data_IF_808698399710
#
_entry.id   IF_808698399710
#
_cell.length_a   1.000
_cell.length_b   1.000
_cell.length_c   1.000
_cell.angle_alpha   90.00
_cell.angle_beta   90.00
_cell.angle_gamma   90.00
#
_symmetry.space_group_name_H-M   'P 1'
#
loop_
_entity.id
_entity.type
_entity.pdbx_description
1 polymer ?
#
# COMPACT_ATOMS: atom_id res chain seq x y z
N UNK A 1 -13.29 10.75 -21.11
CA UNK A 1 -12.48 12.10 -20.61
C UNK A 1 -12.11 11.89 -19.42
N UNK A 2 -10.75 11.55 -18.75
CA UNK A 2 -10.48 11.65 -17.62
C UNK A 2 -10.66 12.53 -16.66
N UNK A 3 -11.08 12.55 -15.24
CA UNK A 3 -11.91 13.29 -14.38
C UNK A 3 -10.77 14.65 -14.19
N UNK A 4 -10.99 15.28 -14.43
CA UNK A 4 -9.96 16.43 -13.38
C UNK A 4 -10.77 17.19 -12.61
N UNK A 5 -9.53 17.87 -11.37
CA UNK A 5 -10.44 18.64 -10.37
C UNK A 5 -10.65 20.04 -10.94
N UNK A 6 -11.76 20.37 -10.88
CA UNK A 6 -12.03 21.77 -11.33
C UNK A 6 -11.68 22.74 -10.17
N UNK A 7 -11.31 23.68 -10.91
CA UNK A 7 -10.40 24.49 -10.60
C UNK A 7 -11.14 25.60 -9.15
N UNK A 8 -12.38 24.92 -8.98
CA UNK A 8 -13.32 25.88 -8.00
C UNK A 8 -13.20 24.97 -6.71
N UNK A 9 -12.63 23.61 -7.08
CA UNK A 9 -12.94 22.65 -6.00
C UNK A 9 -11.11 22.56 -5.58
N UNK A 10 -10.27 23.27 -5.78
CA UNK A 10 -8.60 23.21 -5.64
C UNK A 10 -8.64 23.78 -4.16
N UNK A 11 -9.60 25.29 -3.98
CA UNK A 11 -9.18 25.92 -2.51
C UNK A 11 -10.08 24.86 -1.47
N UNK A 12 -11.47 24.06 -1.48
CA UNK A 12 -11.69 22.90 -0.92
C UNK A 12 -10.88 21.94 -0.40
N UNK A 13 -10.92 21.51 -1.37
CA UNK A 13 -9.17 20.33 -1.46
C UNK A 13 -7.72 20.49 -0.35
N UNK A 14 -7.74 21.99 -0.59
CA UNK A 14 -6.38 22.46 0.45
C UNK A 14 -6.81 22.73 1.68
N UNK A 15 -7.73 23.21 1.83
CA UNK A 15 -8.38 23.26 3.64
C UNK A 15 -8.14 21.49 3.83
N UNK A 16 -8.36 20.55 3.29
CA UNK A 16 -8.70 18.93 3.42
C UNK A 16 -6.67 18.69 3.94
N UNK A 17 -5.93 19.01 3.28
CA UNK A 17 -4.49 18.97 3.13
C UNK A 17 -4.35 17.56 2.47
N UNK A 18 -5.29 17.34 1.54
CA UNK A 18 -4.85 15.99 1.02
C UNK A 18 -4.79 16.22 -0.59
N UNK A 19 -4.26 15.36 -1.11
CA UNK A 19 -3.97 15.25 -2.43
C UNK A 19 -4.91 14.64 -3.68
N UNK A 20 -5.40 15.08 -4.59
CA UNK A 20 -6.47 14.74 -5.71
C UNK A 20 -5.83 13.15 -6.27
N UNK A 21 -6.31 12.18 -6.69
CA UNK A 21 -6.00 11.06 -7.17
C UNK A 21 -5.60 10.85 -8.08
N UNK A 22 -4.64 11.41 -8.74
CA UNK A 22 -4.12 10.90 -9.62
C UNK A 22 -3.95 9.38 -10.71
N UNK A 23 -5.13 9.45 -11.40
CA UNK A 23 -4.94 8.28 -12.72
C UNK A 23 -5.76 8.24 -13.54
N UNK A 24 -5.47 7.76 -14.52
CA UNK A 24 -5.95 8.07 -16.05
C UNK A 24 -7.17 6.97 -16.21
N UNK A 25 -8.40 6.74 -15.80
CA UNK A 25 -9.40 5.71 -15.59
C UNK A 25 -9.64 5.86 -17.77
N UNK A 26 -9.26 6.87 -18.13
CA UNK A 26 -10.00 6.85 -19.66
C UNK A 26 -8.82 5.33 -20.39
N UNK A 27 -7.21 5.74 -19.98
CA UNK A 27 -6.25 4.90 -20.79
C UNK A 27 -6.59 3.50 -19.71
N UNK A 28 -6.74 3.14 -18.65
CA UNK A 28 -7.51 2.07 -17.89
C UNK A 28 -8.01 1.42 -18.56
N UNK A 29 -9.13 1.91 -18.98
CA UNK A 29 -10.30 1.36 -19.55
C UNK A 29 -9.63 1.20 -20.78
N UNK A 30 -9.23 1.90 -21.75
CA UNK A 30 -8.95 1.80 -23.56
C UNK A 30 -7.94 0.42 -23.57
N UNK A 31 -6.94 0.34 -22.78
CA UNK A 31 -6.00 -0.51 -22.16
C UNK A 31 -6.46 -1.98 -22.11
N UNK A 32 -7.83 -1.72 -21.15
CA UNK A 32 -8.29 -3.10 -21.19
C UNK A 32 -9.32 -3.49 -21.78
N UNK A 33 -9.85 -2.66 -22.56
CA UNK A 33 -10.44 -2.91 -23.93
C UNK A 33 -9.53 -3.46 -24.87
N UNK A 34 -8.49 -3.46 -25.31
CA UNK A 34 -7.15 -3.29 -25.83
C UNK A 34 -7.05 -5.37 -25.66
N UNK A 35 -7.40 -5.40 -24.20
CA UNK A 35 -6.96 -6.81 -23.99
C UNK A 35 -8.06 -7.74 -24.38
N UNK A 36 -9.07 -7.26 -24.04
CA UNK A 36 -10.39 -8.08 -24.62
C UNK A 36 -9.81 -8.42 -25.83
N UNK A 37 -9.88 -7.23 -26.60
CA UNK A 37 -10.13 -7.28 -27.97
C UNK A 37 -8.94 -8.91 -28.45
N UNK A 38 -7.54 -8.48 -27.35
CA UNK A 38 -6.76 -9.39 -27.68
C UNK A 38 -6.84 -10.76 -27.40
N UNK A 39 -7.79 -11.15 -26.57
CA UNK A 39 -7.76 -12.65 -25.99
C UNK A 39 -9.39 -12.73 -26.62
N UNK A 40 -10.29 -11.92 -27.43
CA UNK A 40 -10.75 -12.54 -28.75
C UNK A 40 -10.43 -12.97 -29.54
N UNK A 41 -9.09 -12.38 -30.60
CA UNK A 41 -8.56 -13.08 -31.23
C UNK A 41 -7.44 -14.11 -30.75
N UNK A 42 -6.99 -14.33 -29.74
CA UNK A 42 -6.16 -15.90 -29.56
C UNK A 42 -7.22 -16.80 -29.21
N UNK A 43 -8.49 -16.41 -28.95
CA UNK A 43 -9.36 -17.77 -28.84
C UNK A 43 -9.90 -18.04 -30.07
N UNK A 44 -10.05 -17.13 -31.00
CA UNK A 44 -10.00 -17.18 -32.31
C UNK A 44 -8.61 -18.69 -33.05
N UNK A 45 -8.38 -17.87 -32.78
CA UNK A 45 -6.95 -18.03 -33.01
C UNK A 45 -6.61 -19.87 -32.28
N UNK A 46 -6.85 -20.16 -31.22
CA UNK A 46 -7.48 -21.59 -30.53
C UNK A 46 -7.96 -22.42 -31.26
N UNK A 47 -9.25 -21.64 -31.83
CA UNK A 47 -10.32 -22.51 -32.43
C UNK A 47 -9.68 -23.04 -33.48
N UNK A 48 -9.11 -22.02 -34.06
CA UNK A 48 -8.56 -22.36 -35.97
C UNK A 48 -7.38 -23.74 -35.62
N UNK A 49 -6.59 -23.56 -34.91
CA UNK A 49 -5.45 -24.63 -34.14
C UNK A 49 -6.30 -26.00 -33.60
N UNK A 50 -7.10 -25.78 -32.83
CA UNK A 50 -8.00 -27.51 -32.71
C UNK A 50 -8.19 -27.51 -33.61
N UNK A 51 -9.28 -26.92 -34.68
CA UNK A 51 -10.17 -27.86 -35.99
C UNK A 51 -8.79 -28.22 -36.59
N UNK A 52 -7.26 -27.49 -37.08
CA UNK A 52 -6.38 -28.21 -37.83
C UNK A 52 -5.70 -29.25 -37.36
N UNK A 53 -5.67 -29.69 -35.67
CA UNK A 53 -4.93 -30.38 -35.22
C UNK A 53 -6.56 -31.68 -35.47
N UNK A 54 -7.07 -31.39 -35.00
CA UNK A 54 -8.50 -33.10 -35.14
C UNK A 54 -8.41 -33.00 -36.54
N UNK A 55 -8.23 -32.59 -37.48
CA UNK A 55 -8.01 -33.04 -39.13
C UNK A 55 -7.31 -34.18 -38.79
N UNK A 56 -5.72 -33.46 -38.28
CA UNK A 56 -4.82 -34.25 -38.44
C UNK A 56 -5.33 -36.02 -37.86
N UNK A 57 -5.98 -36.43 -36.84
CA UNK A 57 -6.27 -37.76 -36.04
C UNK A 57 -7.45 -37.54 -36.84
N UNK A 58 -8.31 -37.13 -37.07
CA UNK A 58 -9.94 -37.50 -37.85
C UNK A 58 -9.43 -38.05 -39.41
N UNK A 59 -8.44 -37.78 -39.96
CA UNK A 59 -7.92 -38.04 -41.59
C UNK A 59 -6.95 -39.00 -41.82
N UNK A 60 -6.40 -39.29 -40.46
CA UNK A 60 -5.31 -40.39 -40.88
C UNK A 60 -5.42 -41.44 -39.39
N UNK A 61 -4.67 -42.53 -39.49
CA UNK A 61 -4.63 -43.34 -38.69
C UNK A 61 -3.40 -43.73 -38.35
N UNK A 62 -2.85 -44.12 -37.40
CA UNK A 62 -1.61 -44.99 -36.53
C UNK A 62 -1.10 -44.53 -34.98
N UNK A 63 -0.45 -45.34 -34.69
CA UNK A 63 0.34 -44.87 -33.53
C UNK A 63 0.94 -43.82 -33.16
N UNK A 64 1.72 -42.75 -34.16
CA UNK A 64 1.59 -41.80 -34.39
C UNK A 64 0.64 -40.06 -34.35
N UNK A 65 -0.63 -40.79 -34.66
CA UNK A 65 -1.42 -39.90 -34.54
C UNK A 65 -2.23 -40.07 -33.06
N UNK A 66 -2.18 -41.32 -32.67
CA UNK A 66 -2.93 -41.47 -31.52
C UNK A 66 -2.31 -40.53 -30.50
N UNK A 67 -0.83 -40.81 -30.58
CA UNK A 67 0.23 -40.31 -29.78
C UNK A 67 0.25 -38.43 -29.81
N UNK A 68 -0.01 -38.23 -30.63
CA UNK A 68 -0.61 -36.42 -30.87
C UNK A 68 -2.01 -36.15 -30.56
N UNK A 69 -2.75 -36.92 -30.64
CA UNK A 69 -4.11 -36.69 -30.67
C UNK A 69 -3.96 -36.56 -28.43
N UNK A 70 -3.62 -37.69 -28.07
CA UNK A 70 -3.07 -37.45 -26.31
C UNK A 70 -2.17 -36.53 -25.89
N UNK A 71 -1.01 -36.15 -26.91
CA UNK A 71 -0.54 -35.04 -26.51
C UNK A 71 -1.39 -33.89 -26.70
N UNK A 72 -2.42 -33.60 -27.43
CA UNK A 72 -2.91 -31.94 -27.87
C UNK A 72 -3.45 -32.00 -26.88
N UNK A 73 -4.74 -33.30 -26.06
CA UNK A 73 -5.57 -33.27 -25.47
C UNK A 73 -4.94 -33.28 -23.98
N UNK A 74 -3.76 -33.77 -23.62
CA UNK A 74 -2.80 -33.75 -22.45
C UNK A 74 -3.53 -32.54 -21.86
N UNK A 75 -3.33 -32.65 -20.00
CA UNK A 75 -3.32 -31.62 -19.22
C UNK A 75 -2.18 -30.26 -19.51
N UNK A 76 -0.86 -31.01 -19.84
CA UNK A 76 -0.35 -29.97 -19.97
C UNK A 76 -0.07 -30.12 -21.59
N UNK A 77 -1.05 -30.42 -22.43
CA UNK A 77 -0.99 -30.06 -24.22
C UNK A 77 -1.46 -28.95 -24.47
N UNK A 78 -0.77 -28.14 -25.63
CA UNK A 78 -1.23 -27.01 -26.67
C UNK A 78 -2.61 -26.20 -26.41
N UNK A 79 -3.24 -27.19 -27.03
CA UNK A 79 -5.11 -26.89 -27.19
C UNK A 79 -5.57 -26.31 -25.85
N UNK A 80 -4.90 -27.45 -24.56
CA UNK A 80 -5.56 -26.46 -22.99
C UNK A 80 -4.64 -24.99 -22.79
N UNK A 81 -3.17 -24.74 -23.45
CA UNK A 81 -2.52 -23.85 -23.37
C UNK A 81 -2.82 -22.58 -23.73
N UNK A 82 -3.25 -22.71 -25.19
CA UNK A 82 -4.04 -21.44 -25.75
C UNK A 82 -5.39 -20.82 -25.43
N UNK A 83 -5.81 -22.06 -24.80
CA UNK A 83 -7.37 -21.39 -23.73
C UNK A 83 -7.22 -20.79 -22.45
N UNK A 84 -6.55 -21.41 -21.56
CA UNK A 84 -5.79 -21.19 -20.56
C UNK A 84 -5.09 -19.70 -20.92
N UNK A 85 -3.89 -19.17 -22.18
CA UNK A 85 -3.56 -17.97 -22.05
C UNK A 85 -4.82 -16.99 -22.83
N UNK A 86 -6.01 -17.99 -23.30
CA UNK A 86 -6.64 -16.59 -23.90
C UNK A 86 -7.65 -15.97 -22.59
N UNK A 87 -7.64 -17.26 -21.55
CA UNK A 87 -8.66 -16.83 -20.34
C UNK A 87 -7.71 -15.65 -19.79
N UNK A 88 -6.67 -16.24 -19.47
CA UNK A 88 -5.51 -15.18 -18.37
C UNK A 88 -5.87 -13.55 -19.06
N UNK A 89 -5.44 -13.71 -20.32
CA UNK A 89 -5.59 -12.16 -21.51
C UNK A 89 -6.45 -11.64 -21.17
N UNK A 90 -7.83 -11.93 -20.83
CA UNK A 90 -9.33 -11.69 -20.84
C UNK A 90 -9.10 -10.90 -18.79
N UNK A 91 -8.80 -12.04 -18.82
CA UNK A 91 -8.61 -11.84 -16.42
C UNK A 91 -7.76 -10.34 -16.61
N UNK A 92 -6.48 -10.15 -17.64
CA UNK A 92 -6.21 -9.01 -17.48
C UNK A 92 -6.65 -7.82 -17.80
N UNK A 93 -7.34 -8.04 -19.03
CA UNK A 93 -8.80 -6.82 -19.60
C UNK A 93 -9.53 -6.49 -18.12
N UNK A 94 -10.06 -7.09 -17.86
CA UNK A 94 -11.17 -7.34 -17.58
C UNK A 94 -10.35 -6.80 -15.82
N UNK A 95 -9.56 -6.70 -14.97
CA UNK A 95 -9.28 -6.24 -13.86
C UNK A 95 -8.79 -4.50 -14.31
N UNK A 96 -8.17 -4.21 -15.27
CA UNK A 96 -7.98 -3.13 -16.00
C UNK A 96 -9.31 -2.14 -16.17
N UNK A 97 -9.77 -2.71 -17.02
CA UNK A 97 -11.67 -1.87 -16.76
C UNK A 97 -12.31 -1.30 -15.28
N UNK A 98 -11.79 -2.86 -14.26
CA UNK A 98 -12.57 -2.55 -13.15
C UNK A 98 -11.71 -1.56 -12.14
N UNK A 99 -10.48 -1.45 -12.61
CA UNK A 99 -9.52 -0.11 -12.26
C UNK A 99 -10.12 1.25 -12.34
N UNK A 100 -10.38 1.11 -13.85
CA UNK A 100 -10.73 2.32 -14.35
C UNK A 100 -12.18 2.59 -13.71
N UNK A 101 -12.87 1.90 -13.46
CA UNK A 101 -14.58 1.76 -12.89
C UNK A 101 -14.19 2.20 -11.19
N UNK A 102 -13.13 1.77 -10.45
CA UNK A 102 -13.00 2.00 -9.19
C UNK A 102 -12.43 3.42 -9.16
N UNK A 103 -11.79 4.17 -10.32
CA UNK A 103 -10.99 5.38 -10.25
C UNK A 103 -11.61 6.40 -10.28
N UNK A 104 -12.58 5.91 -11.51
CA UNK A 104 -14.09 6.92 -11.92
C UNK A 104 -15.17 7.06 -10.64
N UNK A 105 -15.32 5.87 -10.01
CA UNK A 105 -16.02 5.96 -8.87
C UNK A 105 -15.65 6.90 -7.57
N UNK A 106 -14.00 7.01 -7.61
CA UNK A 106 -13.58 7.22 -6.44
C UNK A 106 -13.33 8.68 -6.37
N UNK A 107 -13.46 9.60 -7.86
CA UNK A 107 -12.88 10.81 -8.56
C UNK A 107 -14.26 11.49 -8.58
N UNK A 108 -15.41 10.98 -8.40
CA UNK A 108 -17.10 10.97 -8.77
C UNK A 108 -17.23 11.68 -7.03
N UNK A 109 -17.18 10.92 -6.29
CA UNK A 109 -17.43 10.61 -5.07
C UNK A 109 -16.14 12.23 -4.51
N UNK A 110 -15.34 11.74 -4.22
CA UNK A 110 -14.38 12.82 -4.13
C UNK A 110 -14.79 14.41 -4.32
N UNK A 111 -15.32 14.65 -5.96
CA UNK A 111 -15.66 16.09 -6.58
C UNK A 111 -16.89 16.15 -5.59
N UNK A 112 -17.60 15.17 -5.83
CA UNK A 112 -18.64 15.81 -4.80
C UNK A 112 -18.84 15.87 -3.19
N UNK A 113 -17.81 15.32 -2.32
CA UNK A 113 -17.60 15.20 -1.23
C UNK A 113 -16.86 17.04 -1.03
N UNK A 114 -15.90 17.21 -2.12
CA UNK A 114 -15.11 18.91 -2.28
C UNK A 114 -16.74 19.85 -2.39
N UNK A 115 -17.60 19.44 -3.08
CA UNK A 115 -18.53 20.56 -3.83
C UNK A 115 -19.32 20.78 -2.55
N UNK A 116 -19.70 19.92 -1.67
CA UNK A 116 -20.28 19.60 -0.24
C UNK A 116 -19.58 20.57 0.36
N UNK A 117 -18.30 20.28 0.89
CA UNK A 117 -18.03 21.27 1.51
C UNK A 117 -17.58 22.55 1.30
N UNK A 118 -17.43 22.71 0.28
CA UNK A 118 -17.12 24.47 -0.64
C UNK A 118 -18.94 25.07 -0.10
N UNK A 119 -19.79 24.42 -0.21
CA UNK A 119 -21.59 24.74 0.24
C UNK A 119 -21.27 25.21 1.48
N UNK A 120 -20.89 24.27 2.54
CA UNK A 120 -21.47 24.71 3.72
C UNK A 120 -19.95 25.46 4.03
N UNK A 121 -18.82 25.62 3.96
CA UNK A 121 -18.25 26.98 3.93
C UNK A 121 -18.65 28.19 3.29
N UNK A 122 -19.35 27.91 2.66
CA UNK A 122 -20.16 29.38 1.97
C UNK A 122 -21.25 29.74 2.74
N UNK A 123 -21.99 28.52 3.01
CA UNK A 123 -23.01 29.07 4.12
C UNK A 123 -22.58 29.32 5.53
N UNK A 124 -21.46 28.75 5.77
CA UNK A 124 -21.01 29.38 7.14
C UNK A 124 -20.90 30.45 7.33
N UNK A 125 -19.94 31.14 6.14
CA UNK A 125 -19.78 32.66 5.84
C UNK A 125 -20.83 33.55 5.68
N UNK A 126 -21.60 33.25 4.56
CA UNK A 126 -22.78 33.92 4.60
C UNK A 126 -23.85 34.61 5.71
N UNK A 127 -23.84 33.12 6.72
CA UNK A 127 -24.81 33.91 7.64
C UNK A 127 -24.16 33.98 8.84
N UNK A 128 -22.71 34.18 8.77
CA UNK A 128 -21.72 34.96 9.66
C UNK A 128 -22.41 36.13 10.44
N UNK A 129 -22.54 37.23 9.63
CA UNK A 129 -23.00 37.95 10.00
C UNK A 129 -24.48 37.91 11.15
N UNK A 130 -25.53 37.44 10.73
CA UNK A 130 -26.81 37.13 11.28
C UNK A 130 -26.36 36.49 12.82
N UNK A 131 -25.67 35.06 12.41
CA UNK A 131 -25.18 34.37 14.05
C UNK A 131 -24.18 34.53 14.79
N UNK A 132 -23.38 36.60 14.42
CA UNK A 132 -22.79 37.03 15.49
C UNK A 132 -21.09 36.14 15.56
N UNK A 133 -20.82 35.93 14.22
CA UNK A 133 -19.71 34.86 14.04
C UNK A 133 -19.89 33.47 14.59
N UNK A 134 -20.69 32.96 14.86
CA UNK A 134 -21.45 31.56 15.73
C UNK A 134 -20.84 30.49 14.56
N UNK A 135 -21.71 30.61 13.45
CA UNK A 135 -21.56 29.55 12.26
C UNK A 135 -20.15 29.44 11.59
N UNK A 136 -19.31 30.42 11.73
CA UNK A 136 -17.63 30.16 11.10
C UNK A 136 -16.84 29.13 12.63
N UNK A 137 -17.35 29.21 13.84
CA UNK A 137 -17.45 27.58 14.49
C UNK A 137 -17.21 26.27 14.11
N UNK A 138 -18.19 26.45 13.15
CA UNK A 138 -18.13 24.80 12.94
C UNK A 138 -17.99 24.59 11.15
N UNK A 139 -16.68 25.78 10.76
CA UNK A 139 -15.68 25.48 9.50
C UNK A 139 -14.87 24.31 9.61
N UNK A 140 -14.28 24.10 10.83
CA UNK A 140 -13.33 23.43 11.07
C UNK A 140 -14.03 21.94 11.45
N UNK A 141 -14.99 21.73 12.11
CA UNK A 141 -15.89 20.53 11.76
C UNK A 141 -15.81 19.98 10.56
N UNK A 142 -16.49 21.09 9.44
CA UNK A 142 -16.56 20.76 8.25
C UNK A 142 -15.27 19.81 7.44
N UNK A 143 -14.49 20.74 7.95
CA UNK A 143 -13.18 20.33 7.27
C UNK A 143 -13.10 19.09 8.01
N UNK A 144 -12.97 18.70 9.29
CA UNK A 144 -12.60 17.61 9.63
C UNK A 144 -13.53 16.53 9.21
N UNK A 145 -14.55 16.78 8.99
CA UNK A 145 -15.50 15.61 8.94
C UNK A 145 -15.49 14.81 7.00
N UNK A 146 -15.03 16.28 6.11
CA UNK A 146 -15.12 15.50 4.70
C UNK A 146 -13.48 14.96 4.80
N UNK A 147 -12.44 14.98 5.69
CA UNK A 147 -11.02 14.42 5.26
C UNK A 147 -11.41 13.38 6.12
N UNK A 148 -11.60 13.21 6.85
CA UNK A 148 -11.92 11.48 7.41
C UNK A 148 -12.88 10.86 5.78
N UNK A 149 -14.21 11.31 5.32
CA UNK A 149 -15.22 10.75 4.27
C UNK A 149 -14.28 10.90 3.15
N UNK A 150 -13.13 11.59 2.51
CA UNK A 150 -12.12 11.50 2.01
C UNK A 150 -11.22 9.96 2.08
N UNK A 151 -10.55 9.72 3.21
CA UNK A 151 -9.98 9.31 3.30
C UNK A 151 -10.66 7.79 3.65
N UNK A 152 -11.55 7.44 3.84
CA UNK A 152 -12.70 6.51 3.92
C UNK A 152 -12.90 6.09 2.52
N UNK A 153 -13.02 7.00 1.48
CA UNK A 153 -13.32 7.21 -0.03
C UNK A 153 -12.31 6.04 -0.55
N UNK A 154 -10.72 7.14 -0.48
CA UNK A 154 -9.51 6.22 -0.67
C UNK A 154 -9.46 4.63 -0.44
N UNK A 155 -9.38 4.35 1.07
CA UNK A 155 -9.69 3.02 1.48
C UNK A 155 -10.64 2.22 1.20
N UNK A 156 -11.32 2.47 0.48
CA UNK A 156 -12.58 1.18 0.06
C UNK A 156 -12.14 1.41 -1.34
N UNK A 157 -11.59 1.89 -1.90
CA UNK A 157 -11.10 1.87 -3.52
C UNK A 157 -9.67 1.19 -3.33
N UNK A 158 -8.83 1.75 -3.01
CA UNK A 158 -7.81 0.41 -2.28
C UNK A 158 -8.13 -0.88 -1.83
N UNK A 159 -8.93 -0.91 -1.26
CA UNK A 159 -9.51 -2.42 -0.75
C UNK A 159 -10.03 -3.22 -1.64
N UNK A 160 -10.80 -2.85 -2.54
CA UNK A 160 -11.54 -3.31 -4.07
C UNK A 160 -10.06 -3.26 -4.74
N UNK A 161 -8.92 -2.89 -5.36
CA UNK A 161 -8.25 -3.19 -5.98
C UNK A 161 -6.94 -4.43 -5.32
N UNK A 162 -6.47 -3.94 -4.27
CA UNK A 162 -5.64 -5.09 -3.54
C UNK A 162 -6.48 -6.21 -2.98
N UNK A 163 -7.77 -6.53 -2.79
CA UNK A 163 -8.43 -7.68 -3.00
C UNK A 163 -8.58 -8.30 -4.50
N UNK A 164 -9.93 -8.12 -4.94
CA UNK A 164 -10.44 -8.62 -5.73
C UNK A 164 -9.95 -8.37 -7.34
N UNK A 165 -9.45 -7.38 -7.56
CA UNK A 165 -8.59 -6.79 -8.51
C UNK A 165 -7.07 -7.65 -8.87
N UNK A 166 -6.45 -7.71 -7.51
CA UNK A 166 -5.06 -7.86 -7.50
C UNK A 166 -5.51 -9.75 -7.55
N UNK A 167 -6.55 -10.02 -7.42
CA UNK A 167 -7.10 -11.44 -7.24
C UNK A 167 -6.80 -12.52 -8.97
N UNK A 168 -7.71 -11.37 -9.75
CA UNK A 168 -7.81 -11.75 -11.23
C UNK A 168 -6.54 -11.49 -11.43
N UNK A 169 -5.25 -10.67 -11.41
CA UNK A 169 -3.87 -10.57 -12.05
C UNK A 169 -3.55 -11.87 -11.72
N UNK A 170 -3.58 -12.43 -10.38
CA UNK A 170 -2.86 -13.60 -10.03
C UNK A 170 -3.43 -14.97 -10.67
N UNK A 171 -4.81 -14.89 -11.08
CA UNK A 171 -5.26 -15.96 -11.65
C UNK A 171 -4.96 -16.18 -13.01
N UNK A 172 -4.81 -14.45 -13.76
CA UNK A 172 -4.08 -14.95 -15.09
C UNK A 172 -2.68 -15.12 -14.63
N UNK A 173 -1.77 -14.38 -14.13
CA UNK A 173 -0.62 -15.32 -13.94
C UNK A 173 -0.31 -16.71 -13.78
N UNK A 174 -1.27 -17.28 -13.21
CA UNK A 174 -1.25 -18.51 -12.87
C UNK A 174 -1.45 -19.17 -14.33
N UNK A 175 -2.75 -18.87 -14.69
CA UNK A 175 -3.03 -19.56 -16.08
C UNK A 175 -1.50 -18.94 -17.41
N UNK A 176 -1.12 -17.97 -17.25
CA UNK A 176 -0.22 -17.85 -18.06
C UNK A 176 1.33 -18.71 -18.12
N UNK A 177 1.41 -18.81 -16.29
CA UNK A 177 2.80 -20.02 -16.32
C UNK A 177 2.48 -20.93 -16.79
N UNK A 178 1.06 -21.71 -16.54
CA UNK A 178 0.48 -23.09 -17.64
C UNK A 178 1.04 -22.83 -18.80
N UNK A 179 0.31 -21.87 -19.73
CA UNK A 179 0.65 -21.60 -20.56
C UNK A 179 1.96 -21.86 -21.59
N UNK A 180 2.77 -21.68 -20.86
CA UNK A 180 4.13 -21.65 -20.75
C UNK A 180 5.01 -20.06 -21.39
N UNK A 181 3.76 -18.88 -20.96
CA UNK A 181 4.41 -17.79 -21.43
C UNK A 181 4.75 -17.08 -20.39
N UNK A 182 6.28 -17.54 -19.82
CA UNK A 182 6.98 -17.27 -19.02
C UNK A 182 7.09 -15.55 -18.64
N UNK A 183 7.57 -15.03 -19.70
CA UNK A 183 7.53 -13.33 -19.37
C UNK A 183 6.16 -12.32 -19.03
N UNK A 184 4.88 -13.22 -19.41
CA UNK A 184 3.26 -12.40 -19.28
C UNK A 184 3.15 -12.88 -18.32
N UNK A 185 3.25 -13.82 -17.55
CA UNK A 185 2.76 -14.51 -16.36
C UNK A 185 4.21 -14.02 -15.24
N UNK A 186 5.42 -13.52 -15.36
CA UNK A 186 6.00 -12.74 -14.49
C UNK A 186 5.67 -11.31 -14.34
N UNK A 187 5.47 -10.55 -15.64
CA UNK A 187 4.34 -9.22 -15.42
C UNK A 187 3.03 -9.08 -14.40
N UNK A 188 2.51 -9.95 -14.86
CA UNK A 188 1.14 -10.44 -14.37
C UNK A 188 1.31 -10.38 -12.48
N UNK A 189 2.04 -11.46 -12.26
CA UNK A 189 2.55 -11.85 -11.00
C UNK A 189 3.33 -10.84 -9.86
N UNK A 190 4.06 -10.03 -11.03
CA UNK A 190 4.49 -8.44 -9.93
C UNK A 190 3.61 -7.94 -9.92
N UNK A 191 2.45 -7.10 -10.36
CA UNK A 191 1.91 -6.61 -10.60
C UNK A 191 0.68 -7.29 -9.30
N UNK A 192 0.35 -8.50 -9.32
CA UNK A 192 -0.04 -9.12 -7.73
C UNK A 192 -0.03 -8.82 -6.89
N UNK A 193 1.89 -8.97 -6.85
CA UNK A 193 2.47 -9.14 -5.55
C UNK A 193 2.71 -7.74 -5.55
N UNK A 194 2.59 -6.46 -5.96
CA UNK A 194 2.61 -5.41 -5.43
C UNK A 194 1.64 -4.89 -4.64
N UNK A 195 0.63 -5.02 -5.20
CA UNK A 195 -1.26 -4.89 -4.31
C UNK A 195 -0.84 -6.03 -3.12
N UNK A 196 -0.63 -6.73 -2.99
CA UNK A 196 -0.16 -8.08 -2.12
C UNK A 196 0.14 -7.02 -0.86
N UNK A 197 1.15 -6.38 -1.54
CA UNK A 197 2.69 -5.72 -0.57
C UNK A 197 2.02 -4.46 -0.08
N UNK A 198 1.55 -3.72 -0.83
CA UNK A 198 0.40 -2.87 -0.40
C UNK A 198 -0.85 -2.69 0.56
N UNK A 199 -1.39 -3.84 0.42
CA UNK A 199 -2.39 -4.49 1.48
C UNK A 199 -1.45 -5.05 2.57
N UNK A 200 -0.78 -5.94 2.56
CA UNK A 200 0.52 -6.19 3.64
C UNK A 200 0.72 -4.72 4.84
N UNK A 201 1.01 -3.78 3.92
CA UNK A 201 1.87 -2.56 4.52
C UNK A 201 0.68 -1.86 5.49
N UNK A 202 -0.59 -1.94 4.46
CA UNK A 202 -1.77 -0.86 4.90
C UNK A 202 -2.37 -2.10 5.95
N UNK A 203 -2.25 -2.94 6.16
CA UNK A 203 -2.24 -3.82 7.47
C UNK A 203 -1.56 -3.57 8.57
N UNK A 204 -0.52 -3.85 8.15
CA UNK A 204 0.71 -3.63 8.95
C UNK A 204 0.17 -2.15 9.93
N UNK A 205 0.46 -0.68 8.99
CA UNK A 205 0.31 0.53 9.50
C UNK A 205 -1.34 0.75 10.63
N UNK A 206 -2.42 -0.27 10.29
CA UNK A 206 -3.30 -0.37 11.57
C UNK A 206 -3.01 -0.99 12.50
N UNK A 207 -1.86 -1.69 12.79
CA UNK A 207 -1.62 -2.61 13.66
C UNK A 207 -0.60 -1.71 14.48
N UNK A 208 0.15 -0.87 13.96
CA UNK A 208 1.59 0.41 14.57
C UNK A 208 0.26 1.04 15.08
N UNK A 209 -1.06 1.61 14.76
CA UNK A 209 -1.22 2.57 15.55
C UNK A 209 -2.62 1.87 16.51
N UNK A 210 -2.25 0.59 16.99
CA UNK A 210 -2.79 0.35 17.87
C UNK A 210 -2.03 -0.85 18.95
N UNK A 211 -0.78 -0.49 18.39
CA UNK A 211 0.43 -1.46 19.02
C UNK A 211 0.65 -0.55 20.23
N UNK A 212 0.99 -1.08 21.76
CA UNK A 212 1.70 -1.00 22.84
C UNK A 212 3.22 -0.47 22.89
N UNK A 213 3.22 0.50 22.44
CA UNK A 213 4.14 1.03 22.38
C UNK A 213 4.90 1.99 23.72
N UNK A 214 4.15 2.14 24.71
CA UNK A 214 4.36 2.82 25.91
C UNK A 214 5.74 2.71 26.17
N UNK A 215 6.92 3.34 27.29
CA UNK A 215 8.02 3.09 28.20
C UNK A 215 6.98 3.51 29.45
N UNK A 216 7.89 3.33 30.63
CA UNK A 216 7.83 3.82 31.97
C UNK A 216 7.77 4.84 31.72
N UNK A 217 7.83 5.64 33.26
CA UNK A 217 8.02 7.52 33.23
C UNK A 217 9.64 7.13 33.14
N UNK A 218 10.02 8.44 32.97
CA UNK A 218 11.68 8.23 33.30
C UNK A 218 12.47 6.59 32.18
N UNK A 219 11.96 5.93 31.69
CA UNK A 219 12.34 5.10 31.40
C UNK A 219 12.06 4.98 30.02
N UNK A 220 11.88 5.97 29.06
CA UNK A 220 12.61 5.64 27.42
C UNK A 220 13.80 5.72 26.77
N UNK A 221 13.70 5.11 26.48
CA UNK A 221 15.12 4.42 26.07
C UNK A 221 15.10 4.61 24.42
N UNK A 222 16.29 5.09 23.55
CA UNK A 222 16.30 5.52 22.30
C UNK A 222 17.88 5.41 21.69
N UNK A 223 18.19 5.07 20.53
CA UNK A 223 19.54 5.23 19.79
C UNK A 223 19.26 5.42 18.33
N UNK A 224 20.51 5.87 17.91
CA UNK A 224 20.89 6.04 16.60
C UNK A 224 22.69 5.93 16.09
N UNK A 225 23.04 5.44 14.99
CA UNK A 225 24.63 5.06 15.15
C UNK A 225 24.94 4.21 15.22
N UNK A 226 26.42 4.39 14.62
CA UNK A 226 27.21 3.19 15.36
C UNK A 226 28.42 3.77 15.25
N UNK A 227 29.51 2.87 16.29
CA UNK A 227 30.90 3.01 16.34
C UNK A 227 31.55 3.10 15.39
N UNK A 228 33.26 3.46 15.36
CA UNK A 228 33.93 3.60 13.72
C UNK A 228 34.05 1.58 13.58
N UNK A 229 34.38 1.47 14.36
CA UNK A 229 34.27 -0.58 14.88
C UNK A 229 33.36 -1.21 14.14
N UNK A 230 31.86 -0.68 13.87
CA UNK A 230 30.79 -1.12 13.39
C UNK A 230 29.66 -1.43 14.56
N UNK A 231 30.00 -1.29 15.61
CA UNK A 231 29.34 -1.31 17.05
C UNK A 231 28.13 -0.62 17.01
N UNK A 232 26.25 -1.01 16.58
CA UNK A 232 25.57 -0.19 16.72
C UNK A 232 25.18 0.19 17.80
N UNK A 233 24.80 1.69 18.28
CA UNK A 233 24.21 2.27 19.84
C UNK A 233 22.93 0.84 19.90
N UNK A 234 22.09 0.47 19.31
CA UNK A 234 20.92 -0.63 19.71
C UNK A 234 21.94 -1.14 20.81
N UNK A 235 23.18 -2.16 20.69
CA UNK A 235 23.41 -2.60 22.20
C UNK A 235 24.00 -1.89 22.89
N UNK A 236 24.28 -0.68 23.04
CA UNK A 236 24.45 0.13 24.21
C UNK A 236 23.18 0.37 24.92
N UNK A 237 22.11 0.78 24.25
CA UNK A 237 21.02 1.35 24.74
C UNK A 237 20.29 -0.14 25.29
N UNK A 238 20.13 -1.48 24.57
CA UNK A 238 19.31 -2.26 25.33
C UNK A 238 20.13 -3.05 26.26
N UNK A 239 21.60 -2.72 26.95
CA UNK A 239 22.05 -3.14 27.85
C UNK A 239 22.44 -2.31 28.89
N UNK A 240 21.65 -1.15 28.31
CA UNK A 240 21.31 -0.40 29.85
C UNK A 240 19.80 0.30 30.53
N UNK A 241 19.08 -0.96 29.35
CA UNK A 241 17.56 -0.67 29.98
C UNK A 241 17.44 -2.31 30.45
N UNK A 242 16.40 -2.34 31.51
CA UNK A 242 16.13 -3.50 32.19
C UNK A 242 15.23 -4.38 31.44
N UNK A 243 13.87 -3.67 30.74
CA UNK A 243 12.90 -4.12 30.33
C UNK A 243 11.97 -3.95 31.15
N UNK A 244 12.35 -3.40 32.23
CA UNK A 244 11.01 -3.08 33.37
C UNK A 244 10.87 -1.57 33.64
N UNK A 245 11.36 -1.13 34.14
CA UNK A 245 11.99 0.64 34.62
C UNK A 245 12.14 1.25 33.36
N UNK A 246 12.84 0.65 32.82
CA UNK A 246 13.27 1.32 31.13
C UNK A 246 13.38 0.50 30.18
N UNK A 247 13.00 0.76 28.77
CA UNK A 247 13.29 0.17 27.18
C UNK A 247 13.22 0.87 26.56
N UNK A 248 13.88 -0.22 25.44
CA UNK A 248 13.71 0.77 24.02
C UNK A 248 12.62 0.54 23.39
N UNK A 249 12.01 1.02 22.28
CA UNK A 249 11.31 0.58 21.31
C UNK A 249 10.65 -0.85 21.34
N UNK A 250 11.47 -1.40 20.87
CA UNK A 250 11.58 -3.51 20.27
C UNK A 250 11.66 -3.89 21.55
N UNK A 251 11.82 -3.52 23.18
CA UNK A 251 11.50 -4.05 24.10
C UNK A 251 9.85 -4.24 24.56
N UNK A 252 9.47 -3.04 24.43
CA UNK A 252 8.06 -2.68 24.77
C UNK A 252 6.78 -4.03 23.80
N UNK A 253 5.85 -4.20 24.61
CA UNK A 253 4.57 -5.09 23.96
C UNK A 253 4.50 -5.10 22.00
N UNK A 254 4.19 -3.89 21.86
CA UNK A 254 3.87 -3.67 20.89
C UNK A 254 5.68 -3.35 19.94
N UNK A 255 6.66 -2.66 19.98
CA UNK A 255 7.97 -3.15 19.63
C UNK A 255 8.45 -4.35 19.49
N UNK A 256 8.73 -5.18 20.14
CA UNK A 256 8.93 -6.84 20.32
C UNK A 256 8.22 -7.35 18.88
N UNK A 257 6.74 -7.20 18.92
CA UNK A 257 5.85 -7.70 17.71
C UNK A 257 7.04 -7.76 16.07
N UNK A 258 6.49 -6.17 15.94
CA UNK A 258 7.54 -5.73 15.05
C UNK A 258 8.71 -5.86 14.92
N UNK A 259 9.64 -6.09 15.77
CA UNK A 259 10.93 -6.81 15.65
C UNK A 259 10.97 -8.31 14.90
N UNK A 260 9.87 -9.42 15.50
CA UNK A 260 10.07 -10.26 15.41
C UNK A 260 9.78 -10.56 14.13
N UNK A 261 8.58 -9.62 13.04
CA UNK A 261 8.63 -9.47 11.76
C UNK A 261 9.58 -9.49 10.77
N UNK A 262 11.08 -8.78 11.29
CA UNK A 262 11.98 -8.90 10.54
C UNK A 262 11.67 -8.37 8.86
N UNK A 263 11.15 -7.16 9.12
CA UNK A 263 10.93 -6.77 7.91
C UNK A 263 11.50 -5.91 6.56
N UNK A 264 13.08 -5.88 7.11
CA UNK A 264 13.97 -5.64 6.07
C UNK A 264 14.34 -6.46 5.25
N UNK A 265 13.85 -7.91 5.72
CA UNK A 265 14.68 -9.23 5.28
C UNK A 265 13.75 -9.59 3.49
N UNK A 266 14.41 -10.49 3.08
CA UNK A 266 14.10 -11.49 1.52
C UNK A 266 12.79 -11.19 2.17
N UNK A 267 12.62 -12.49 2.74
CA UNK A 267 10.80 -12.49 3.20
C UNK A 267 9.99 -11.62 3.78
N UNK A 268 9.79 -10.22 3.66
CA UNK A 268 9.44 -9.69 4.45
C UNK A 268 8.23 -9.47 3.47
N UNK A 269 7.06 -9.60 4.07
CA UNK A 269 5.38 -9.33 3.28
C UNK A 269 4.94 -8.41 2.70
N UNK A 270 6.14 -6.93 2.97
CA UNK A 270 6.11 -5.23 2.52
C UNK A 270 7.58 -5.54 2.10
N UNK A 271 7.78 -4.02 0.82
CA UNK A 271 9.07 -3.69 0.68
C UNK A 271 9.89 -3.14 1.63
N UNK A 272 10.67 -2.98 1.34
CA UNK A 272 11.78 -2.08 2.66
C UNK A 272 11.37 -0.72 2.37
N UNK A 273 11.34 0.50 1.26
CA UNK A 273 10.32 1.24 1.65
C UNK A 273 9.54 1.68 2.45
N UNK A 274 8.53 0.52 2.52
CA UNK A 274 7.38 0.19 3.25
C UNK A 274 7.58 0.10 4.80
N UNK A 275 9.00 -0.66 4.64
CA UNK A 275 9.40 -1.40 6.38
C UNK A 275 9.86 0.24 6.91
N UNK A 276 10.89 1.14 6.36
CA UNK A 276 11.00 2.17 6.92
C UNK A 276 9.48 2.90 7.52
N UNK A 277 8.36 2.96 6.42
CA UNK A 277 7.17 4.01 6.92
C UNK A 277 6.63 3.28 7.68
N UNK A 278 7.03 1.88 8.16
CA UNK A 278 6.11 1.25 9.47
C UNK A 278 6.58 1.81 10.90
N UNK A 279 8.62 1.54 10.78
CA UNK A 279 9.39 1.70 11.71
C UNK A 279 9.31 3.23 11.90
N UNK A 280 9.57 4.26 11.41
CA UNK A 280 8.98 5.66 11.27
C UNK A 280 7.86 6.28 12.23
N UNK A 281 6.88 5.33 11.87
CA UNK A 281 5.68 5.78 12.90
C UNK A 281 5.22 5.12 13.71
N UNK A 282 5.66 3.59 14.16
CA UNK A 282 6.02 3.40 15.34
C UNK A 282 7.51 3.92 16.50
N UNK A 283 8.16 4.22 15.94
CA UNK A 283 9.05 5.22 16.82
C UNK A 283 8.40 6.14 16.78
N UNK A 284 7.89 7.05 16.09
CA UNK A 284 6.83 8.32 16.63
C UNK A 284 6.14 8.27 17.38
N UNK A 285 5.16 7.24 17.26
CA UNK A 285 4.24 6.62 18.53
C UNK A 285 4.89 6.60 19.93
N UNK A 286 5.84 6.00 19.84
CA UNK A 286 7.01 5.71 21.15
C UNK A 286 7.56 6.95 21.41
N UNK A 287 7.97 7.74 21.21
CA UNK A 287 7.81 9.23 21.76
C UNK A 287 7.48 10.19 21.65
N UNK A 288 5.85 9.97 21.52
CA UNK A 288 4.90 10.76 21.47
C UNK A 288 4.36 10.42 22.83
N UNK A 289 4.57 9.38 23.44
CA UNK A 289 4.34 8.27 24.66
C UNK A 289 5.06 9.12 25.52
N UNK A 290 6.39 9.00 25.47
CA UNK A 290 7.04 9.11 26.12
C UNK A 290 6.87 10.06 27.28
N UNK A 291 7.57 9.86 28.78
CA UNK A 291 7.15 10.78 29.52
C UNK A 291 8.55 10.83 30.58
N UNK A 292 8.51 12.31 31.36
CA UNK A 292 9.45 12.36 32.17
C UNK A 292 11.02 12.43 31.24
N UNK A 293 11.70 12.12 31.97
CA UNK A 293 13.48 12.03 31.27
C UNK A 293 13.87 10.85 30.29
N UNK A 294 14.22 11.12 29.18
CA UNK A 294 14.37 10.04 27.74
C UNK A 294 15.99 9.89 28.18
N UNK A 295 16.78 8.76 27.64
CA UNK A 295 18.08 8.41 27.38
C UNK A 295 17.89 8.58 25.50
N UNK A 296 18.83 8.81 25.39
CA UNK A 296 19.34 8.48 24.10
C UNK A 296 20.72 8.01 23.77
N UNK A 297 21.04 6.84 23.25
CA UNK A 297 22.57 6.44 23.30
C UNK A 297 22.98 6.82 21.08
N UNK A 298 23.44 7.56 21.15
CA UNK A 298 23.71 8.36 19.83
C UNK A 298 25.50 8.23 19.62
N UNK A 299 25.86 7.75 18.27
CA UNK A 299 27.24 8.51 17.89
C UNK A 299 26.88 8.28 16.42
N UNK A 300 27.43 9.69 16.11
CA UNK A 300 27.27 9.64 14.12
C UNK A 300 26.22 9.20 13.75
N UNK A 301 24.74 9.90 14.09
CA UNK A 301 23.59 9.10 14.06
C UNK A 301 23.44 10.45 12.05
N UNK A 302 23.02 9.14 11.36
CA UNK A 302 22.43 9.94 9.71
C UNK A 302 21.80 11.27 9.93
N UNK A 303 22.04 11.62 9.24
CA UNK A 303 21.01 13.34 9.35
C UNK A 303 19.74 13.08 8.76
N UNK A 304 19.19 11.58 7.68
CA UNK A 304 18.27 11.41 7.07
C UNK A 304 17.50 10.68 8.52
N UNK A 305 18.41 9.95 9.18
CA UNK A 305 17.50 8.82 10.01
C UNK A 305 16.38 8.94 11.02
N UNK A 306 15.78 8.22 11.30
CA UNK A 306 14.29 8.74 12.60
C UNK A 306 14.72 8.75 13.39
N UNK A 307 16.15 8.61 14.12
CA UNK A 307 15.84 9.89 15.21
C UNK A 307 16.49 11.10 15.17
N UNK A 308 16.53 11.42 14.18
CA UNK A 308 17.05 12.91 13.74
C UNK A 308 15.44 13.88 12.95
N UNK A 309 14.70 13.09 12.25
CA UNK A 309 13.37 13.32 11.27
C UNK A 309 12.33 12.80 12.06
N UNK A 310 12.45 12.01 13.08
CA UNK A 310 10.75 11.84 13.26
C UNK A 310 11.34 11.83 15.06
N UNK A 311 11.79 11.10 15.88
CA UNK A 311 11.83 10.63 17.08
C UNK A 311 12.41 12.05 17.88
N UNK A 312 13.69 12.53 17.58
CA UNK A 312 13.84 13.80 18.41
C UNK A 312 12.54 15.00 18.17
N UNK A 313 12.55 15.32 17.05
CA UNK A 313 11.25 16.35 17.01
C UNK A 313 10.15 15.90 17.52
N UNK A 314 9.78 14.69 17.52
CA UNK A 314 8.30 14.20 18.57
C UNK A 314 8.38 14.48 19.75
N UNK A 315 9.90 14.46 20.59
CA UNK A 315 10.11 14.18 21.86
C UNK A 315 10.29 15.43 22.24
N UNK A 316 10.86 16.71 21.05
CA UNK A 316 10.98 18.07 22.08
C UNK A 316 9.59 18.93 21.94
N UNK A 317 8.34 18.57 20.77
CA UNK A 317 6.96 18.98 20.98
C UNK A 317 6.46 17.99 22.27
N UNK A 318 6.88 17.03 22.78
CA UNK A 318 5.91 16.50 24.13
C UNK A 318 6.22 17.05 25.05
N UNK A 319 4.96 17.72 25.32
CA UNK A 319 4.98 18.50 26.58
C UNK A 319 5.29 17.49 28.53
N UNK A 320 5.25 16.27 28.00
CA UNK A 320 5.32 15.72 28.91
C UNK A 320 7.15 14.83 28.95
N UNK A 321 7.58 15.54 28.04
CA UNK A 321 9.40 14.95 28.34
C UNK A 321 10.08 15.82 29.04
N UNK A 322 10.66 16.02 30.00
CA UNK A 322 11.34 16.94 30.72
C UNK A 322 12.96 16.99 30.45
N UNK A 323 13.39 16.17 29.99
CA UNK A 323 14.98 16.42 29.90
C UNK A 323 15.31 14.90 28.68
N UNK A 324 16.05 15.92 27.47
CA UNK A 324 16.95 14.75 26.38
C UNK A 324 18.00 14.18 26.56
N UNK A 325 18.06 13.20 27.43
CA UNK A 325 19.40 12.91 27.66
C UNK A 325 20.39 11.98 26.85
N UNK A 326 21.05 12.62 25.89
CA UNK A 326 21.97 12.11 24.81
C UNK A 326 23.14 11.81 25.43
N UNK A 327 23.58 10.39 25.06
CA UNK A 327 25.02 10.05 25.61
C UNK A 327 25.57 9.37 24.44
N UNK A 328 27.04 9.64 24.43
CA UNK A 328 27.72 9.63 22.91
C UNK A 328 28.95 8.44 23.81
N UNK A 329 28.65 6.90 23.38
CA UNK A 329 30.15 6.37 23.87
C UNK A 329 31.31 6.57 23.20
N UNK A 330 31.37 7.01 22.06
CA UNK A 330 32.52 7.23 21.23
C UNK A 330 32.82 8.76 21.12
N UNK A 331 32.23 9.26 22.20
CA UNK A 331 33.01 10.83 22.26
C UNK A 331 34.46 10.82 22.79
#
# INVERSE_FOLDING_TARGET
>A
MTIELPAELTEPLSWLGLSWPQADEDRLHADGLAWIEHATRLRRHAAEADTAARRVWLENEGASVDAFEQWWNGEDGPGRHLDDAATAVELIGAGLIAMAGVTVALKTAYLAQLTLLAFQVGQAIATSAISAGATLAEIPVFVAASRVACRQLVHKALHVVEGEIADMFTRAATLLRTAGTKGAAQHAGQLARHFGQNSEFHRLMREVERADVRSPVNGAGFYSGALDDGTRMRGFAEKNTDGITSVTLEQTPGGRRFDDMLLFEEHSPIRKEQAGGVWERLSERYAESAQGEVTAWSHKPRADGIWNTVEKPALERNPAVTKISVIDPGA
#
